data_IF_664258521873
#
_entry.id   IF_664258521873
#
_cell.length_a   1.000
_cell.length_b   1.000
_cell.length_c   1.000
_cell.angle_alpha   90.00
_cell.angle_beta   90.00
_cell.angle_gamma   90.00
#
_symmetry.space_group_name_H-M   'P 1'
#
loop_
_entity.id
_entity.type
_entity.pdbx_description
1 polymer ?
#
# COMPACT_ATOMS: atom_id res chain seq x y z
N UNK A 1 35.89 19.68 -25.94
CA UNK A 1 35.23 18.91 -27.33
C UNK A 1 34.31 18.89 -26.98
N UNK A 2 33.17 19.01 -27.36
CA UNK A 2 31.71 19.37 -28.20
C UNK A 2 31.56 18.18 -28.61
N UNK A 3 29.99 17.71 -28.40
CA UNK A 3 29.04 16.79 -28.82
C UNK A 3 27.86 17.07 -28.65
N UNK A 4 27.14 17.86 -29.17
CA UNK A 4 25.71 18.22 -29.21
C UNK A 4 24.87 16.78 -30.31
N UNK A 5 23.91 15.91 -29.20
CA UNK A 5 22.36 15.40 -30.08
C UNK A 5 21.44 15.69 -29.58
N UNK A 6 20.95 16.64 -30.10
CA UNK A 6 19.73 16.47 -30.07
C UNK A 6 18.07 16.32 -30.45
N UNK A 7 17.09 15.60 -29.89
CA UNK A 7 16.20 14.68 -29.86
C UNK A 7 15.16 15.30 -30.74
N UNK A 8 14.25 14.33 -31.71
CA UNK A 8 13.23 15.19 -32.70
C UNK A 8 11.88 15.49 -32.81
N UNK A 9 11.98 16.25 -31.68
CA UNK A 9 10.58 16.92 -31.73
C UNK A 9 10.75 18.73 -31.06
N UNK A 10 10.77 19.24 -32.38
CA UNK A 10 11.02 20.60 -32.03
C UNK A 10 10.53 21.10 -33.40
N UNK A 11 9.82 21.89 -33.95
CA UNK A 11 9.36 22.72 -35.02
C UNK A 11 8.05 23.15 -34.18
N UNK A 12 8.08 24.79 -34.29
CA UNK A 12 8.61 25.88 -35.34
C UNK A 12 7.20 26.99 -35.24
N UNK A 13 7.17 28.23 -34.90
CA UNK A 13 6.58 28.43 -34.92
C UNK A 13 6.70 29.97 -36.39
N UNK A 14 5.91 30.48 -36.57
CA UNK A 14 6.09 31.66 -37.52
C UNK A 14 4.56 32.49 -37.65
N UNK A 15 4.86 33.60 -37.18
CA UNK A 15 4.73 34.96 -37.75
C UNK A 15 4.44 35.59 -39.13
N UNK A 16 3.30 35.99 -39.32
CA UNK A 16 3.06 36.57 -40.73
C UNK A 16 2.25 37.73 -40.56
N UNK A 17 2.43 38.74 -40.54
CA UNK A 17 1.61 40.26 -40.36
C UNK A 17 1.04 40.55 -42.14
N UNK A 18 -0.31 41.09 -42.32
CA UNK A 18 -0.09 41.84 -43.16
C UNK A 18 -1.67 41.40 -44.16
N UNK A 19 -2.84 42.39 -43.87
CA UNK A 19 -3.39 43.56 -44.46
C UNK A 19 -3.48 43.76 -45.39
N UNK A 20 -4.81 43.89 -45.48
CA UNK A 20 -5.76 44.58 -47.32
C UNK A 20 -6.81 43.90 -47.64
N UNK A 21 -7.84 45.41 -47.55
CA UNK A 21 -9.61 45.21 -47.83
C UNK A 21 -9.92 44.49 -49.46
N UNK A 22 -10.87 44.94 -49.30
CA UNK A 22 -11.83 45.09 -50.31
C UNK A 22 -12.69 43.99 -51.15
N UNK A 23 -13.96 43.72 -50.90
CA UNK A 23 -14.65 44.47 -51.99
C UNK A 23 -15.48 42.75 -52.84
N UNK A 24 -16.98 42.62 -52.47
CA UNK A 24 -17.94 42.61 -53.79
C UNK A 24 -17.93 41.53 -54.56
N UNK A 25 -19.01 40.61 -54.43
CA UNK A 25 -20.08 40.50 -55.23
C UNK A 25 -19.49 38.92 -55.60
N UNK A 26 -20.81 38.02 -55.44
CA UNK A 26 -21.69 37.28 -56.62
C UNK A 26 -21.53 35.80 -56.49
N UNK A 27 -22.34 35.19 -56.62
CA UNK A 27 -22.99 33.64 -57.86
C UNK A 27 -22.58 32.60 -57.20
N UNK A 28 -23.41 31.89 -56.73
CA UNK A 28 -23.70 30.83 -57.41
C UNK A 28 -22.81 29.83 -57.93
N UNK A 29 -22.59 28.76 -57.28
CA UNK A 29 -21.71 27.30 -57.20
C UNK A 29 -22.11 26.29 -56.65
N UNK A 30 -23.11 25.39 -57.17
CA UNK A 30 -23.52 23.93 -56.70
C UNK A 30 -22.27 23.43 -55.95
N UNK A 31 -22.72 23.10 -54.54
CA UNK A 31 -21.37 22.28 -53.89
C UNK A 31 -22.00 20.35 -54.66
N UNK A 32 -20.99 19.67 -54.73
CA UNK A 32 -21.13 18.34 -55.22
C UNK A 32 -21.55 17.35 -53.79
N UNK A 33 -22.49 16.72 -54.32
CA UNK A 33 -22.40 16.24 -52.82
C UNK A 33 -21.47 14.52 -52.46
N UNK A 34 -21.14 14.51 -51.09
CA UNK A 34 -20.29 13.58 -50.59
C UNK A 34 -21.00 12.73 -49.97
N UNK A 35 -21.69 11.46 -50.86
CA UNK A 35 -22.42 10.78 -50.22
C UNK A 35 -21.61 9.22 -49.57
N UNK A 36 -20.89 10.00 -48.14
CA UNK A 36 -20.47 9.01 -47.14
C UNK A 36 -21.72 8.50 -46.48
N UNK A 37 -21.09 6.91 -46.32
CA UNK A 37 -22.21 5.91 -45.49
C UNK A 37 -22.83 6.51 -44.42
N UNK A 38 -23.89 7.27 -44.50
CA UNK A 38 -24.84 7.96 -43.39
C UNK A 38 -25.18 6.71 -42.51
N UNK A 39 -24.91 6.57 -41.06
CA UNK A 39 -25.37 5.71 -39.72
C UNK A 39 -26.53 6.30 -39.84
N UNK A 40 -27.86 6.07 -40.10
CA UNK A 40 -29.12 7.16 -39.32
C UNK A 40 -29.45 6.57 -38.36
N UNK A 41 -29.25 6.16 -37.42
CA UNK A 41 -29.56 5.45 -36.05
C UNK A 41 -28.76 6.41 -34.87
N UNK A 42 -27.81 6.68 -35.17
CA UNK A 42 -27.13 7.39 -34.60
C UNK A 42 -27.80 8.95 -34.25
N UNK A 43 -28.11 9.56 -35.17
CA UNK A 43 -28.45 11.09 -35.18
C UNK A 43 -29.88 10.61 -34.79
N UNK A 44 -30.50 10.35 -35.53
CA UNK A 44 -32.03 9.92 -34.38
C UNK A 44 -32.37 10.05 -33.13
N UNK A 45 -31.16 8.79 -32.50
CA UNK A 45 -31.38 8.44 -31.17
C UNK A 45 -31.00 9.93 -30.68
N UNK A 46 -29.52 10.86 -31.23
CA UNK A 46 -29.69 12.09 -30.35
C UNK A 46 -30.61 13.32 -30.50
N UNK A 47 -30.97 12.76 -31.28
CA UNK A 47 -32.34 14.15 -31.98
C UNK A 47 -33.26 13.48 -31.00
N UNK A 48 -33.86 12.75 -30.70
CA UNK A 48 -34.55 11.67 -29.34
C UNK A 48 -34.81 12.24 -28.24
N UNK A 49 -33.23 11.71 -27.96
CA UNK A 49 -32.67 11.71 -26.26
C UNK A 49 -32.53 13.73 -25.92
N UNK A 50 -32.39 14.93 -27.26
CA UNK A 50 -32.34 16.32 -26.90
C UNK A 50 -34.24 16.62 -26.71
N UNK A 51 -34.81 15.90 -27.76
CA UNK A 51 -35.91 16.39 -27.31
C UNK A 51 -36.69 15.80 -26.24
N UNK A 52 -36.17 14.67 -25.74
CA UNK A 52 -36.97 14.47 -24.42
C UNK A 52 -36.34 15.35 -23.36
N UNK A 53 -35.40 15.21 -23.41
CA UNK A 53 -34.46 16.33 -22.56
C UNK A 53 -34.78 17.43 -22.65
N UNK A 54 -35.04 18.48 -23.65
CA UNK A 54 -35.95 20.13 -23.97
C UNK A 54 -37.06 19.88 -23.16
N UNK A 55 -38.17 18.58 -23.09
CA UNK A 55 -39.27 18.47 -22.50
C UNK A 55 -39.17 18.16 -21.02
N UNK A 56 -38.19 17.40 -20.71
CA UNK A 56 -37.95 17.24 -19.61
C UNK A 56 -37.58 18.84 -18.51
N UNK A 57 -36.78 19.44 -19.45
CA UNK A 57 -36.21 20.81 -19.22
C UNK A 57 -37.23 22.03 -19.09
N UNK A 58 -38.45 21.72 -19.35
CA UNK A 58 -39.28 22.42 -19.67
C UNK A 58 -39.61 24.06 -20.74
N UNK A 59 -39.29 23.31 -21.61
CA UNK A 59 -39.50 23.56 -22.93
C UNK A 59 -41.01 23.50 -23.67
N UNK A 60 -42.01 24.29 -22.45
CA UNK A 60 -43.61 24.93 -23.49
C UNK A 60 -43.60 25.70 -23.99
N UNK A 61 -43.55 25.44 -25.55
CA UNK A 61 -43.99 26.42 -26.36
C UNK A 61 -45.50 26.90 -26.31
N UNK A 62 -45.23 28.20 -25.90
CA UNK A 62 -46.05 29.03 -25.58
C UNK A 62 -46.60 30.11 -26.04
N UNK A 63 -46.90 30.43 -27.43
CA UNK A 63 -46.85 31.28 -28.52
C UNK A 63 -48.17 32.48 -27.93
N UNK A 64 -47.38 33.34 -28.09
CA UNK A 64 -48.52 34.71 -27.34
C UNK A 64 -47.52 36.01 -27.05
N UNK A 65 -47.19 36.62 -28.18
CA UNK A 65 -47.60 38.51 -28.05
C UNK A 65 -46.34 39.46 -27.53
N UNK A 66 -45.55 39.66 -28.54
CA UNK A 66 -44.84 41.10 -28.34
C UNK A 66 -45.32 41.94 -27.41
N UNK A 67 -44.26 42.82 -26.03
CA UNK A 67 -44.62 43.58 -25.01
C UNK A 67 -43.38 43.92 -24.44
N UNK A 68 -42.52 44.85 -24.50
CA UNK A 68 -41.48 45.23 -24.13
C UNK A 68 -41.20 45.20 -22.32
N UNK A 69 -39.72 45.69 -22.46
CA UNK A 69 -39.09 46.06 -21.14
C UNK A 69 -38.97 45.30 -20.48
N UNK A 70 -37.92 45.67 -19.75
CA UNK A 70 -37.76 45.38 -18.23
C UNK A 70 -36.36 44.37 -17.91
N UNK A 71 -35.12 44.50 -17.56
CA UNK A 71 -34.16 43.30 -17.27
C UNK A 71 -34.39 43.27 -15.63
N UNK A 72 -34.20 42.10 -15.30
CA UNK A 72 -34.11 41.51 -13.94
C UNK A 72 -33.62 39.84 -14.55
N UNK A 73 -32.26 39.73 -13.91
CA UNK A 73 -31.59 38.34 -14.02
C UNK A 73 -32.68 37.59 -12.98
N UNK A 74 -33.54 37.14 -13.72
CA UNK A 74 -34.44 35.43 -13.16
C UNK A 74 -33.03 34.37 -13.18
N UNK A 75 -32.71 34.25 -12.13
CA UNK A 75 -32.15 32.73 -11.52
C UNK A 75 -32.72 31.97 -11.84
N UNK A 76 -32.57 30.15 -12.01
CA UNK A 76 -32.97 29.40 -12.74
C UNK A 76 -34.36 29.43 -12.46
N UNK A 77 -35.67 29.31 -12.54
CA UNK A 77 -36.44 28.78 -11.48
C UNK A 77 -36.64 27.25 -10.94
N UNK A 78 -36.08 27.53 -10.11
CA UNK A 78 -36.37 25.77 -9.31
C UNK A 78 -37.81 25.04 -9.49
N UNK A 79 -38.57 24.55 -10.39
CA UNK A 79 -39.36 24.12 -10.59
C UNK A 79 -39.34 22.46 -9.59
N UNK A 80 -40.57 22.23 -9.13
CA UNK A 80 -40.62 21.11 -8.58
C UNK A 80 -39.75 19.62 -9.13
N UNK A 81 -40.09 19.38 -10.31
CA UNK A 81 -39.52 18.57 -11.59
C UNK A 81 -37.96 18.75 -11.61
N UNK A 82 -37.25 19.83 -11.38
CA UNK A 82 -36.32 20.21 -11.94
C UNK A 82 -35.29 19.84 -10.56
N UNK A 83 -36.40 19.92 -9.04
CA UNK A 83 -35.48 19.81 -8.12
C UNK A 83 -35.46 17.99 -7.45
N UNK A 84 -36.71 17.26 -8.51
CA UNK A 84 -36.81 16.24 -8.66
C UNK A 84 -35.87 15.18 -9.24
N UNK A 85 -35.22 15.69 -10.21
CA UNK A 85 -34.23 15.63 -11.29
C UNK A 85 -33.12 15.77 -10.81
N UNK A 86 -33.00 16.77 -9.73
CA UNK A 86 -31.45 17.31 -9.19
C UNK A 86 -31.16 16.02 -7.82
N UNK A 87 -32.52 15.63 -7.27
CA UNK A 87 -32.14 15.14 -6.36
C UNK A 87 -32.10 13.48 -6.73
N UNK A 88 -32.59 13.14 -7.66
CA UNK A 88 -32.36 11.57 -8.35
C UNK A 88 -30.78 11.43 -8.88
N UNK A 89 -30.14 12.46 -9.21
CA UNK A 89 -28.61 12.69 -9.99
C UNK A 89 -28.22 12.83 -9.24
N UNK A 90 -28.21 13.35 -8.01
CA UNK A 90 -27.15 13.29 -6.39
C UNK A 90 -27.57 11.91 -5.77
N UNK A 91 -28.65 11.57 -6.28
CA UNK A 91 -28.34 9.80 -5.40
C UNK A 91 -27.98 8.91 -6.12
N UNK A 92 -28.10 9.27 -7.55
CA UNK A 92 -27.44 8.19 -8.23
C UNK A 92 -25.96 8.41 -8.41
N UNK A 93 -25.17 9.84 -8.79
CA UNK A 93 -23.83 10.21 -8.00
C UNK A 93 -23.44 9.64 -6.98
N UNK A 94 -24.01 9.58 -5.83
CA UNK A 94 -23.41 9.16 -4.84
C UNK A 94 -23.73 7.48 -4.60
N UNK A 95 -24.50 6.74 -5.51
CA UNK A 95 -24.50 5.29 -5.81
C UNK A 95 -23.28 5.02 -5.99
N UNK A 96 -23.00 5.79 -7.12
CA UNK A 96 -22.02 5.72 -7.95
C UNK A 96 -20.43 5.77 -7.09
N UNK A 97 -20.00 7.00 -6.10
CA UNK A 97 -18.65 7.00 -5.25
C UNK A 97 -19.37 6.09 -4.16
N UNK A 98 -20.45 5.20 -4.16
CA UNK A 98 -20.18 4.00 -2.70
C UNK A 98 -19.47 3.12 -3.46
N UNK A 99 -19.14 2.78 -5.07
CA UNK A 99 -18.91 1.36 -4.88
C UNK A 99 -17.34 1.61 -5.45
N UNK A 100 -16.37 0.58 -4.75
CA UNK A 100 -15.21 0.98 -4.83
C UNK A 100 -14.37 -0.64 -5.06
N UNK A 101 -13.23 -0.59 -5.52
CA UNK A 101 -12.44 -1.66 -5.97
C UNK A 101 -11.10 -2.20 -4.98
N UNK A 102 -11.08 -3.15 -4.71
CA UNK A 102 -9.92 -3.63 -3.42
C UNK A 102 -9.16 -4.89 -4.14
N UNK A 103 -7.83 -4.85 -4.25
CA UNK A 103 -7.19 -5.41 -5.45
C UNK A 103 -7.06 -6.83 -4.57
N UNK A 104 -6.05 -7.67 -5.10
CA UNK A 104 -6.52 -8.92 -4.96
C UNK A 104 -5.47 -9.03 -3.69
N UNK A 105 -4.14 -8.34 -3.39
CA UNK A 105 -3.48 -8.50 -2.32
C UNK A 105 -3.69 -7.69 -0.98
N UNK A 106 -5.10 -7.07 -1.34
CA UNK A 106 -5.23 -6.03 -0.17
C UNK A 106 -7.07 -6.69 0.35
N UNK A 107 -7.14 -6.40 1.61
CA UNK A 107 -8.52 -6.25 2.41
C UNK A 107 -9.35 -5.54 2.22
N UNK A 108 -10.57 -4.86 3.02
CA UNK A 108 -11.06 -3.69 3.13
C UNK A 108 -11.76 -4.09 4.66
N UNK A 109 -11.53 -3.33 5.31
CA UNK A 109 -12.33 -3.23 6.55
C UNK A 109 -13.44 -2.35 6.62
N UNK A 110 -14.48 -2.49 6.44
CA UNK A 110 -15.44 -1.61 6.53
C UNK A 110 -16.33 -1.44 7.84
N UNK A 111 -16.64 -0.31 8.13
CA UNK A 111 -16.81 0.59 9.65
C UNK A 111 -18.03 0.85 9.54
N UNK A 112 -19.36 0.46 9.99
CA UNK A 112 -20.51 1.01 9.75
C UNK A 112 -20.68 2.12 11.31
N UNK A 113 -20.66 3.75 10.90
CA UNK A 113 -20.46 4.47 11.94
C UNK A 113 -19.25 4.47 13.36
N UNK A 114 -18.46 3.74 12.58
CA UNK A 114 -17.03 3.72 13.42
C UNK A 114 -16.62 2.07 13.50
N UNK A 115 -17.94 1.58 14.18
CA UNK A 115 -18.00 -0.13 14.33
C UNK A 115 -18.02 -0.84 13.22
N UNK A 116 -16.91 -2.00 13.32
CA UNK A 116 -17.09 -3.26 12.84
C UNK A 116 -18.20 -4.22 11.62
N UNK A 117 -17.93 -3.42 10.66
CA UNK A 117 -19.33 -4.22 9.65
C UNK A 117 -18.70 -5.72 9.64
N UNK A 118 -18.04 -5.65 8.55
CA UNK A 118 -17.20 -7.21 7.55
C UNK A 118 -16.40 -6.31 7.07
N UNK A 119 -15.84 -7.54 6.64
CA UNK A 119 -13.94 -7.33 6.02
C UNK A 119 -14.88 -7.50 4.49
N UNK A 120 -14.45 -6.50 3.90
CA UNK A 120 -14.45 -6.80 2.12
C UNK A 120 -13.55 -7.30 1.43
N UNK A 121 -13.98 -8.55 0.39
CA UNK A 121 -13.28 -9.23 -0.40
C UNK A 121 -12.36 -8.32 -1.22
N UNK A 122 -10.97 -9.33 -2.17
CA UNK A 122 -10.79 -8.60 -3.54
C UNK A 122 -11.89 -8.42 -4.15
N UNK A 123 -12.05 -7.25 -5.00
CA UNK A 123 -13.14 -7.48 -6.08
C UNK A 123 -14.01 -5.68 -6.34
N UNK A 124 -15.10 -5.75 -6.35
CA UNK A 124 -16.24 -4.72 -6.30
C UNK A 124 -16.74 -4.74 -4.85
N UNK A 125 -16.79 -3.92 -4.26
CA UNK A 125 -16.96 -3.85 -2.87
C UNK A 125 -18.36 -2.75 -3.05
N UNK A 126 -19.06 -2.72 -1.93
CA UNK A 126 -20.40 -0.90 -2.09
C UNK A 126 -19.98 -0.62 -0.27
N UNK A 127 -19.55 0.37 -0.16
CA UNK A 127 -19.24 1.10 1.41
C UNK A 127 -20.20 2.80 0.85
N UNK A 128 -21.48 2.55 1.62
CA UNK A 128 -22.01 4.08 1.53
C UNK A 128 -21.73 5.13 2.18
N UNK A 129 -20.57 6.00 1.53
CA UNK A 129 -19.87 7.67 2.23
C UNK A 129 -20.98 7.94 2.89
N UNK A 130 -21.26 8.77 4.15
CA UNK A 130 -20.42 8.89 5.34
C UNK A 130 -21.20 7.99 5.93
N UNK A 131 -21.75 6.79 5.65
CA UNK A 131 -22.32 5.85 6.94
C UNK A 131 -21.35 4.92 7.17
N UNK A 132 -20.92 4.21 5.67
CA UNK A 132 -19.65 3.40 6.16
C UNK A 132 -18.46 3.82 5.58
N UNK A 133 -17.43 3.90 6.47
CA UNK A 133 -16.09 4.03 6.22
C UNK A 133 -15.56 2.34 6.10
N UNK A 134 -14.28 2.76 4.97
CA UNK A 134 -13.74 1.92 4.50
C UNK A 134 -12.12 1.83 5.29
N UNK A 135 -11.60 0.58 5.55
CA UNK A 135 -9.82 1.31 5.74
C UNK A 135 -9.65 -0.15 4.80
N UNK A 136 -8.37 0.20 3.74
CA UNK A 136 -8.06 -0.82 2.99
C UNK A 136 -6.35 -1.32 3.56
N UNK A 137 -6.23 -2.71 3.72
CA UNK A 137 -4.90 -3.29 4.23
C UNK A 137 -4.59 -3.97 3.21
N UNK A 138 -3.12 -4.23 2.87
CA UNK A 138 -2.17 -4.60 2.14
C UNK A 138 -2.32 -6.17 2.90
N UNK A 139 -3.42 -7.25 2.99
CA UNK A 139 -2.51 -8.67 3.73
C UNK A 139 -1.88 -9.46 3.18
N UNK A 140 -1.51 -9.69 2.02
CA UNK A 140 -0.97 -10.45 1.26
C UNK A 140 0.77 -10.10 1.41
N UNK A 141 0.71 -8.67 0.95
CA UNK A 141 2.21 -8.05 1.19
C UNK A 141 3.19 -8.79 2.65
N UNK A 142 4.65 -9.07 2.47
CA UNK A 142 5.21 -9.55 3.16
C UNK A 142 6.09 -7.93 3.61
N UNK A 143 6.30 -8.30 5.29
CA UNK A 143 6.42 -6.69 6.20
C UNK A 143 7.39 -7.14 6.64
N UNK A 144 8.39 -6.43 6.89
CA UNK A 144 9.78 -6.54 7.51
C UNK A 144 9.90 -5.71 8.70
N UNK A 145 10.44 -5.90 10.02
CA UNK A 145 11.04 -5.13 10.59
C UNK A 145 12.49 -5.76 11.29
N UNK A 146 13.30 -5.01 11.64
CA UNK A 146 15.00 -5.18 11.73
C UNK A 146 15.03 -4.87 13.37
N UNK A 147 15.38 -5.90 14.20
CA UNK A 147 15.45 -5.85 15.54
C UNK A 147 17.28 -5.97 16.32
N UNK A 148 17.49 -5.41 16.93
CA UNK A 148 18.86 -5.09 17.20
C UNK A 148 20.12 -4.21 16.77
N UNK A 149 19.38 -3.34 15.25
CA UNK A 149 20.14 -2.44 14.32
C UNK A 149 19.82 -1.25 15.14
N UNK A 150 20.90 -0.96 16.09
CA UNK A 150 20.66 0.78 16.83
C UNK A 150 21.00 1.70 15.74
N UNK A 151 20.06 2.23 15.55
CA UNK A 151 20.29 3.10 14.47
C UNK A 151 20.65 4.85 15.05
N UNK A 152 20.80 4.93 16.45
CA UNK A 152 20.98 5.60 17.45
C UNK A 152 22.50 5.50 18.23
N UNK A 153 23.14 4.01 17.62
CA UNK A 153 23.84 3.89 18.45
C UNK A 153 23.93 3.47 20.06
N UNK A 154 22.77 2.54 20.15
CA UNK A 154 22.23 2.21 21.75
C UNK A 154 22.44 0.77 21.81
N UNK A 155 22.64 -0.14 22.55
CA UNK A 155 22.76 -1.41 23.13
C UNK A 155 21.49 -2.47 22.67
N UNK A 156 20.81 -1.96 21.83
CA UNK A 156 19.41 -2.46 21.85
C UNK A 156 19.40 -4.08 21.16
N UNK A 157 20.84 -4.68 20.59
CA UNK A 157 20.84 -5.74 20.11
C UNK A 157 22.35 -6.93 21.39
N UNK A 158 22.19 -6.16 22.57
CA UNK A 158 22.97 -6.47 23.85
C UNK A 158 22.51 -7.39 24.09
N UNK A 159 22.32 -8.77 24.09
CA UNK A 159 22.02 -9.89 25.15
C UNK A 159 22.21 -10.63 26.09
N UNK A 160 22.35 -11.41 27.16
CA UNK A 160 23.24 -11.86 27.65
C UNK A 160 22.86 -14.07 27.92
N UNK A 161 23.58 -14.50 27.46
CA UNK A 161 23.68 -16.00 26.85
C UNK A 161 23.59 -16.47 28.48
N UNK A 162 23.09 -18.15 28.50
CA UNK A 162 22.67 -18.81 29.65
C UNK A 162 24.34 -19.07 30.43
N UNK A 163 25.05 -19.02 29.47
CA UNK A 163 26.73 -18.91 30.11
C UNK A 163 27.25 -17.92 30.43
N UNK A 164 26.53 -16.50 30.73
CA UNK A 164 27.43 -15.42 31.43
C UNK A 164 27.57 -14.88 29.90
N UNK A 165 27.76 -15.08 29.07
CA UNK A 165 28.38 -14.16 28.46
C UNK A 165 27.70 -13.01 27.48
N UNK A 166 27.85 -11.88 27.23
CA UNK A 166 27.41 -10.60 26.36
C UNK A 166 27.49 -11.23 24.46
N UNK A 167 26.43 -11.11 24.32
CA UNK A 167 26.46 -11.13 22.43
C UNK A 167 25.48 -10.10 22.12
N UNK A 168 25.91 -9.63 20.60
CA UNK A 168 25.30 -8.35 20.25
C UNK A 168 24.39 -9.40 18.34
N UNK A 169 23.22 -9.45 18.86
CA UNK A 169 22.36 -9.91 17.49
C UNK A 169 21.41 -9.10 17.03
N UNK A 170 21.29 -9.24 15.84
CA UNK A 170 21.18 -8.53 14.92
C UNK A 170 19.98 -9.86 13.96
N UNK A 171 18.84 -9.04 14.00
CA UNK A 171 17.67 -10.05 13.19
C UNK A 171 16.31 -9.18 12.84
N UNK A 172 15.57 -9.79 11.38
CA UNK A 172 14.72 -9.37 11.12
C UNK A 172 13.51 -10.57 11.22
N UNK A 173 12.64 -9.74 11.42
CA UNK A 173 10.92 -10.54 11.52
C UNK A 173 10.61 -10.17 10.07
N UNK A 174 10.05 -11.36 9.42
CA UNK A 174 9.38 -10.70 8.31
C UNK A 174 7.71 -11.53 8.86
N UNK A 175 6.66 -10.62 8.33
CA UNK A 175 5.46 -10.87 8.77
C UNK A 175 4.23 -10.48 7.81
N UNK A 176 3.11 -10.92 7.40
CA UNK A 176 1.85 -10.61 6.87
C UNK A 176 0.83 -10.29 8.02
N UNK A 177 -0.52 -9.99 7.44
CA UNK A 177 -1.60 -9.82 8.10
C UNK A 177 -2.20 -10.71 7.38
N UNK A 178 -2.88 -11.89 9.10
CA UNK A 178 -3.15 -12.87 8.08
C UNK A 178 -5.19 -12.33 8.49
N UNK A 179 -5.26 -12.06 9.35
CA UNK A 179 -6.73 -10.84 9.73
C UNK A 179 -6.78 -9.70 10.15
N UNK A 180 -7.30 -9.09 8.93
CA UNK A 180 -7.52 -7.26 9.14
C UNK A 180 -7.70 -6.88 10.09
N UNK A 181 -9.27 -7.51 10.82
CA UNK A 181 -10.15 -7.13 11.51
C UNK A 181 -9.33 -7.11 13.23
N UNK A 182 -8.55 -7.73 13.31
CA UNK A 182 -7.77 -8.31 14.45
C UNK A 182 -6.71 -7.69 14.67
N UNK A 183 -5.86 -6.89 13.26
CA UNK A 183 -4.79 -6.27 13.47
C UNK A 183 -5.01 -5.01 14.07
N UNK A 184 -6.61 -3.98 13.29
CA UNK A 184 -6.55 -2.64 13.62
C UNK A 184 -7.27 -2.80 14.92
N UNK A 185 -7.52 -3.89 15.42
CA UNK A 185 -8.54 -3.06 16.63
C UNK A 185 -8.19 -3.94 17.69
N UNK A 186 -7.50 -4.76 17.97
CA UNK A 186 -6.73 -5.43 19.29
C UNK A 186 -5.74 -4.89 19.33
N UNK A 187 -4.37 -4.49 19.00
CA UNK A 187 -3.20 -4.05 18.24
C UNK A 187 -3.30 -2.22 18.24
N UNK A 188 -2.93 -1.42 19.54
CA UNK A 188 -2.68 0.21 19.14
C UNK A 188 -1.76 0.37 18.47
N UNK A 189 -0.47 -0.38 18.34
CA UNK A 189 0.88 -0.12 17.73
C UNK A 189 1.40 -1.31 16.93
N UNK A 190 0.88 -1.96 15.77
CA UNK A 190 0.97 -3.86 15.84
C UNK A 190 2.56 -3.41 15.43
N UNK A 191 3.37 -2.30 14.65
CA UNK A 191 4.53 -2.50 14.60
C UNK A 191 5.66 -3.16 15.63
N UNK A 192 5.21 -1.83 16.42
CA UNK A 192 6.04 -1.82 17.89
C UNK A 192 5.63 -2.81 18.53
N UNK A 193 4.21 -3.62 18.92
CA UNK A 193 4.02 -4.29 19.72
C UNK A 193 5.05 -5.92 18.78
N UNK A 194 4.66 -5.79 17.66
CA UNK A 194 5.25 -6.81 17.10
C UNK A 194 7.56 -6.94 17.25
N UNK A 195 8.15 -5.94 17.20
CA UNK A 195 9.09 -5.26 17.86
C UNK A 195 9.45 -5.69 18.97
N UNK A 196 9.00 -5.37 20.02
CA UNK A 196 8.80 -5.60 21.71
C UNK A 196 8.84 -7.19 21.77
N UNK A 197 7.58 -7.73 21.43
CA UNK A 197 7.04 -8.99 21.58
C UNK A 197 8.34 -9.81 20.94
N UNK A 198 9.36 -9.50 19.93
CA UNK A 198 10.20 -10.37 18.57
C UNK A 198 11.67 -10.40 19.91
N UNK A 199 11.59 -8.71 20.41
CA UNK A 199 13.23 -8.76 21.30
C UNK A 199 12.80 -9.22 22.86
N UNK A 200 11.95 -9.51 23.52
CA UNK A 200 11.10 -10.12 24.55
C UNK A 200 11.85 -11.86 24.22
N UNK A 201 11.10 -12.36 22.98
CA UNK A 201 11.28 -13.88 22.91
C UNK A 201 12.24 -14.17 22.57
N UNK A 202 13.41 -13.48 21.45
CA UNK A 202 14.58 -13.37 21.14
C UNK A 202 15.93 -13.49 22.79
N UNK A 203 15.42 -12.84 23.28
CA UNK A 203 16.18 -12.34 24.73
C UNK A 203 15.81 -14.02 26.06
N UNK A 204 14.64 -14.34 25.93
CA UNK A 204 14.13 -15.46 26.49
C UNK A 204 15.18 -16.15 26.28
N UNK A 205 15.17 -16.78 24.56
CA UNK A 205 15.75 -18.28 23.97
C UNK A 205 17.10 -17.65 23.95
N UNK A 206 17.63 -16.50 24.05
CA UNK A 206 19.01 -16.58 24.42
C UNK A 206 19.76 -16.43 25.54
N UNK A 207 18.78 -16.14 26.41
CA UNK A 207 18.95 -16.64 27.98
C UNK A 207 19.45 -18.07 28.47
N UNK A 208 18.52 -19.18 27.60
CA UNK A 208 18.41 -20.12 27.73
C UNK A 208 19.27 -20.78 26.94
N UNK A 209 19.96 -20.44 26.43
CA UNK A 209 21.13 -20.76 25.33
C UNK A 209 22.95 -20.68 25.77
N UNK A 210 23.34 -21.37 24.97
CA UNK A 210 24.88 -21.32 25.34
C UNK A 210 25.74 -20.50 24.10
N UNK A 211 26.65 -19.86 23.71
CA UNK A 211 27.33 -18.73 23.49
C UNK A 211 27.92 -19.47 21.92
N UNK A 212 28.31 -20.74 21.90
CA UNK A 212 29.02 -21.55 21.09
C UNK A 212 27.75 -22.16 19.90
N UNK A 213 26.94 -22.45 20.51
CA UNK A 213 25.38 -23.03 19.52
C UNK A 213 25.47 -21.74 18.27
N UNK A 214 24.47 -20.56 19.57
CA UNK A 214 24.06 -19.11 18.83
C UNK A 214 24.98 -19.04 17.52
N UNK A 215 26.49 -18.83 18.06
CA UNK A 215 27.24 -18.40 16.98
C UNK A 215 27.28 -19.47 15.43
N UNK A 216 27.28 -20.60 15.81
CA UNK A 216 27.76 -21.42 14.64
C UNK A 216 26.58 -22.38 14.10
N UNK A 217 25.77 -23.70 14.76
CA UNK A 217 25.17 -25.03 13.95
C UNK A 217 23.73 -24.61 13.98
N UNK A 218 23.16 -23.85 15.16
CA UNK A 218 21.89 -24.13 15.78
C UNK A 218 20.73 -22.94 15.61
N UNK A 219 21.44 -22.08 14.67
CA UNK A 219 20.97 -20.69 14.28
C UNK A 219 19.67 -20.70 13.02
N UNK A 220 19.51 -21.99 12.56
CA UNK A 220 18.30 -22.27 11.75
C UNK A 220 17.25 -22.69 13.07
N UNK A 221 17.63 -23.75 14.24
CA UNK A 221 16.60 -24.41 14.81
C UNK A 221 16.70 -22.98 15.87
N UNK A 222 16.89 -22.13 15.82
CA UNK A 222 17.33 -20.81 16.83
C UNK A 222 15.62 -20.01 16.05
N UNK A 223 15.87 -19.88 15.25
CA UNK A 223 15.45 -19.04 13.97
C UNK A 223 13.90 -19.54 14.18
N UNK A 224 13.75 -21.23 14.22
CA UNK A 224 12.38 -22.09 13.99
C UNK A 224 11.53 -21.73 15.51
N UNK A 225 12.54 -21.94 16.67
CA UNK A 225 11.60 -21.59 17.86
C UNK A 225 11.69 -20.05 18.18
N UNK A 226 12.33 -19.29 17.98
CA UNK A 226 12.29 -17.86 17.83
C UNK A 226 10.67 -17.49 17.21
N UNK A 227 10.70 -17.63 16.07
CA UNK A 227 9.11 -17.79 15.65
C UNK A 227 8.11 -18.58 16.01
N UNK A 228 8.86 -19.44 16.39
CA UNK A 228 6.91 -19.98 16.73
C UNK A 228 6.60 -19.47 18.51
N UNK A 229 7.56 -18.77 19.14
CA UNK A 229 7.81 -18.46 20.35
C UNK A 229 6.72 -17.03 20.33
N UNK A 230 7.34 -16.11 18.88
CA UNK A 230 6.74 -14.60 18.49
C UNK A 230 5.22 -14.81 17.92
N UNK A 231 5.10 -15.80 16.85
CA UNK A 231 3.72 -16.46 16.84
C UNK A 231 2.58 -16.86 17.86
N UNK A 232 3.25 -17.71 18.94
CA UNK A 232 2.07 -18.05 20.21
C UNK A 232 1.94 -16.67 21.04
N UNK A 233 3.15 -15.73 21.44
CA UNK A 233 3.04 -14.75 22.45
C UNK A 233 1.96 -13.50 21.07
N UNK A 234 1.74 -13.40 19.77
CA UNK A 234 1.33 -12.51 19.20
C UNK A 234 -0.50 -13.08 18.89
N UNK A 235 -0.24 -14.15 19.08
CA UNK A 235 -1.45 -15.33 19.03
C UNK A 235 -2.36 -15.15 20.29
N UNK A 236 -2.01 -14.98 21.51
CA UNK A 236 -2.48 -14.54 22.66
C UNK A 236 -3.07 -13.31 22.92
N UNK A 237 -2.74 -12.17 21.76
CA UNK A 237 -3.56 -11.06 21.90
C UNK A 237 -4.48 -11.17 20.89
N UNK A 238 -4.52 -11.91 20.20
CA UNK A 238 -5.36 -12.18 18.83
C UNK A 238 -5.04 -11.02 17.74
N UNK A 239 -4.05 -10.69 17.42
CA UNK A 239 -3.02 -9.90 16.78
C UNK A 239 -3.52 -9.90 15.51
N UNK A 240 -3.97 -11.03 15.27
CA UNK A 240 -4.24 -11.17 13.89
C UNK A 240 -3.14 -10.62 12.45
N UNK A 241 -1.65 -11.61 13.02
CA UNK A 241 -0.11 -11.47 12.69
C UNK A 241 -0.07 -12.78 12.42
N UNK A 242 0.97 -12.99 11.08
CA UNK A 242 1.26 -14.47 10.97
C UNK A 242 2.85 -13.71 10.65
N UNK A 243 4.10 -14.64 11.43
CA UNK A 243 5.29 -14.29 11.77
C UNK A 243 5.71 -15.73 10.25
N UNK A 244 6.07 -15.71 8.89
CA UNK A 244 6.47 -15.87 8.19
C UNK A 244 8.11 -16.51 8.09
N UNK A 245 8.97 -16.17 8.80
CA UNK A 245 10.46 -16.30 9.04
C UNK A 245 10.84 -15.07 9.90
N UNK A 246 11.73 -15.69 10.82
CA UNK A 246 13.07 -14.74 11.49
C UNK A 246 14.05 -14.78 10.54
N UNK A 247 14.90 -13.79 10.06
CA UNK A 247 16.84 -14.24 9.83
C UNK A 247 17.30 -13.50 10.54
N UNK A 248 18.27 -14.23 11.25
CA UNK A 248 19.43 -13.50 11.66
C UNK A 248 20.36 -12.77 10.78
N UNK A 249 20.90 -11.47 11.04
CA UNK A 249 21.70 -11.01 10.08
C UNK A 249 23.15 -11.24 10.85
N UNK A 250 23.48 -10.82 12.68
CA UNK A 250 24.61 -10.51 13.24
C UNK A 250 24.19 -11.25 14.19
N UNK A 251 25.43 -12.38 14.70
CA UNK A 251 25.36 -12.87 16.29
C UNK A 251 27.10 -12.97 16.43
N UNK A 252 27.19 -11.73 17.24
CA UNK A 252 29.06 -11.63 17.39
C UNK A 252 29.00 -11.26 18.87
N UNK A 253 30.24 -11.33 19.54
CA UNK A 253 30.65 -10.60 20.70
C UNK A 253 30.93 -9.26 20.34
N UNK A 254 30.47 -8.18 21.36
CA UNK A 254 30.69 -7.08 21.48
C UNK A 254 32.30 -7.20 20.60
N UNK A 255 32.30 -5.96 19.93
CA UNK A 255 33.53 -5.31 19.27
C UNK A 255 34.81 -5.30 20.88
N UNK A 256 34.62 -4.70 21.86
CA UNK A 256 35.79 -4.57 22.75
C UNK A 256 36.45 -6.05 23.26
N UNK A 257 35.62 -6.98 23.10
CA UNK A 257 35.56 -8.31 23.60
C UNK A 257 36.11 -9.42 22.84
N UNK A 258 36.17 -8.99 21.27
CA UNK A 258 36.50 -9.80 19.90
C UNK A 258 37.71 -10.48 20.12
N UNK A 259 38.54 -9.67 20.61
CA UNK A 259 40.06 -10.27 20.51
C UNK A 259 40.22 -11.03 21.47
N UNK A 260 39.91 -10.92 22.78
CA UNK A 260 39.95 -11.75 24.04
C UNK A 260 38.93 -13.17 23.67
N UNK A 261 37.60 -13.13 22.78
CA UNK A 261 37.40 -14.48 23.10
C UNK A 261 37.78 -15.18 21.85
N UNK A 262 38.29 -14.66 20.99
CA UNK A 262 39.35 -15.44 19.98
C UNK A 262 40.66 -16.21 20.61
N UNK A 263 41.05 -15.56 21.42
CA UNK A 263 42.27 -16.25 22.16
C UNK A 263 41.36 -17.46 23.12
N UNK A 264 40.77 -17.26 23.65
CA UNK A 264 40.08 -18.23 24.40
C UNK A 264 39.60 -19.38 23.06
N UNK A 265 39.02 -19.14 22.17
CA UNK A 265 38.68 -19.77 21.80
C UNK A 265 40.39 -21.04 20.80
N UNK A 266 41.31 -19.79 20.17
CA UNK A 266 42.24 -20.50 19.97
C UNK A 266 42.82 -21.46 20.92
N UNK A 267 42.85 -21.29 22.72
CA UNK A 267 42.90 -22.04 23.75
C UNK A 267 42.66 -23.18 23.59
N UNK A 268 41.52 -23.24 23.29
CA UNK A 268 40.23 -24.71 23.79
C UNK A 268 40.91 -25.66 22.31
N UNK A 269 40.82 -25.00 20.98
CA UNK A 269 41.07 -26.04 20.52
C UNK A 269 42.40 -26.46 20.39
N UNK A 270 43.64 -25.32 20.98
CA UNK A 270 44.84 -25.92 20.90
C UNK A 270 44.38 -27.18 22.21
N UNK A 271 44.47 -26.82 23.37
CA UNK A 271 43.68 -28.01 24.02
C UNK A 271 43.13 -29.39 23.54
N UNK A 272 41.97 -29.07 22.62
CA UNK A 272 41.18 -30.69 22.31
C UNK A 272 42.15 -31.21 21.34
N UNK A 273 43.35 -30.52 20.31
CA UNK A 273 44.21 -30.71 19.61
C UNK A 273 45.62 -31.83 20.25
N UNK A 274 45.23 -31.17 21.29
CA UNK A 274 47.01 -31.90 22.45
C UNK A 274 46.17 -33.22 23.49
N UNK A 275 45.22 -33.39 23.50
CA UNK A 275 44.61 -34.31 24.35
C UNK A 275 44.13 -35.22 23.04
N UNK A 276 43.75 -35.09 21.29
CA UNK A 276 43.44 -35.55 20.61
C UNK A 276 44.84 -36.41 20.70
N UNK A 277 46.02 -35.81 20.36
CA UNK A 277 47.03 -36.00 20.51
C UNK A 277 47.61 -37.33 21.26
N UNK A 278 47.30 -37.24 22.54
CA UNK A 278 47.83 -38.01 23.92
C UNK A 278 46.71 -39.13 23.47
N UNK A 279 45.51 -38.64 23.47
CA UNK A 279 44.75 -40.07 23.19
C UNK A 279 44.77 -41.23 21.92
N UNK A 280 45.32 -40.36 20.99
CA UNK A 280 46.05 -41.35 19.62
C UNK A 280 47.67 -42.02 19.92
N UNK A 281 47.80 -41.12 20.89
CA UNK A 281 49.02 -42.06 21.42
C UNK A 281 48.82 -43.05 22.65
N UNK A 282 48.36 -43.34 23.55
CA UNK A 282 47.73 -44.19 24.60
C UNK A 282 47.00 -45.17 23.93
N UNK A 283 46.46 -44.98 22.86
CA UNK A 283 45.86 -46.06 21.87
C UNK A 283 46.97 -46.80 21.03
N UNK A 284 47.76 -46.37 20.54
CA UNK A 284 48.83 -47.17 19.97
C UNK A 284 49.94 -47.61 20.88
N UNK A 285 50.16 -47.78 22.04
CA UNK A 285 51.24 -48.46 23.47
C UNK A 285 49.88 -49.54 23.66
#
# INVERSE_FOLDING_TARGET
>A
MAGNTGGPWGGGGNNGSGGGDDDNRGNGGRRPNNDGPNIPEIDDLVNKGREQLRVLMGGGDGKGRIGGGGGGGEGPKLTRGTVGLGILAAIGLWLYASFYTVRPEERSVELFLGEFLEVGESGLNFAPWPIVTREVIAVTNERNIDIGVSRTGGDAGLMLTGDENIVDIDFQVVWNITDPQLYLFNLANPPQTIEATSESAMREIISQSELAPILNRDRGAIADRLRDLIQTTLDSYDSGVNIIRVNFDKADPPEPVIASFRAVQDAEQERDRVQNVADAYANQV
#
